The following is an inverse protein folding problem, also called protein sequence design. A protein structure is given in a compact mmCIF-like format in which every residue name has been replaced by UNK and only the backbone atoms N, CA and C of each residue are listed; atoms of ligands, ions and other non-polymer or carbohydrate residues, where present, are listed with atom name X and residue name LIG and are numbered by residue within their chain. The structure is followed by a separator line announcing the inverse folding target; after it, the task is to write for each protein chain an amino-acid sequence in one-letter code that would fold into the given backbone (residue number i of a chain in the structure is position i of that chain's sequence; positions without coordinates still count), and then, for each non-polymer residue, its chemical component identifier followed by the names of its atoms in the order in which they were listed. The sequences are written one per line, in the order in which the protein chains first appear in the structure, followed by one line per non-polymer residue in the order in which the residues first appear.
data_IF_201796545214
#
_entry.id   IF_201796545214
#
_cell.length_a   1.000
_cell.length_b   1.000
_cell.length_c   1.000
_cell.angle_alpha   90.00
_cell.angle_beta   90.00
_cell.angle_gamma   90.00
#
_symmetry.space_group_name_H-M   'P 1'
#
loop_
_entity.id
_entity.type
_entity.pdbx_description
1 polymer ?
#
# COMPACT_ATOMS: atom_id res chain seq x y z
N UNK A 1 4.42 -12.28 -16.15
CA UNK A 1 4.80 -11.95 -14.81
C UNK A 1 4.04 -11.82 -14.11
N UNK A 2 3.75 -12.06 -12.37
CA UNK A 2 2.31 -11.54 -11.78
C UNK A 2 3.06 -10.68 -10.88
N UNK A 3 2.28 -9.75 -10.17
CA UNK A 3 2.18 -8.27 -9.31
C UNK A 3 1.44 -9.29 -8.14
N UNK A 4 2.11 -9.18 -6.79
CA UNK A 4 2.06 -10.11 -5.79
C UNK A 4 1.45 -8.59 -5.07
N UNK A 5 0.21 -8.44 -4.45
CA UNK A 5 -0.15 -7.30 -3.81
C UNK A 5 -0.63 -7.72 -2.29
N UNK A 6 0.37 -7.37 -1.22
CA UNK A 6 0.12 -7.46 -0.17
C UNK A 6 -0.77 -6.72 0.85
N UNK A 7 -2.26 -6.91 1.30
CA UNK A 7 -2.71 -5.86 2.07
C UNK A 7 -2.28 -5.86 3.49
N UNK A 8 -2.36 -5.18 4.11
CA UNK A 8 -2.22 -4.70 5.81
C UNK A 8 -3.25 -3.89 6.36
N UNK A 9 -4.12 -3.75 5.31
CA UNK A 9 -5.45 -2.87 6.18
C UNK A 9 -5.40 -1.41 5.87
N UNK A 10 -5.27 0.00 6.87
CA UNK A 10 -5.53 1.02 6.87
C UNK A 10 -6.72 1.31 5.96
N UNK A 11 -6.95 2.80 6.10
CA UNK A 11 -7.57 3.31 5.26
C UNK A 11 -8.41 3.15 3.85
N UNK A 12 -7.58 2.24 3.00
CA UNK A 12 -7.70 2.02 2.01
C UNK A 12 -8.75 0.76 2.00
N UNK A 13 -9.33 0.37 2.87
CA UNK A 13 -9.41 -1.15 2.81
C UNK A 13 -11.08 -0.71 4.27
N UNK A 14 -11.20 0.32 4.62
CA UNK A 14 -12.29 0.82 5.52
C UNK A 14 -13.76 0.85 5.00
N UNK A 15 -14.66 0.44 5.43
CA UNK A 15 -15.88 -0.01 5.55
C UNK A 15 -16.75 1.11 6.82
N UNK A 16 -17.61 1.60 6.68
CA UNK A 16 -18.48 2.28 7.77
C UNK A 16 -19.19 1.10 7.82
N UNK A 17 -19.71 0.99 9.48
CA UNK A 17 -20.41 0.14 10.16
C UNK A 17 -21.22 0.76 10.86
N UNK A 18 -22.52 0.70 9.97
CA UNK A 18 -23.72 1.74 10.86
C UNK A 18 -24.38 1.23 12.19
N UNK A 19 -24.12 0.28 12.54
CA UNK A 19 -24.65 -0.48 13.77
C UNK A 19 -23.89 0.41 14.88
N UNK A 20 -22.75 0.43 14.50
CA UNK A 20 -21.42 0.88 15.21
C UNK A 20 -21.55 2.35 15.10
N UNK A 21 -21.61 2.75 14.22
CA UNK A 21 -21.25 4.47 13.72
C UNK A 21 -20.14 4.61 13.62
N UNK A 22 -19.26 3.69 13.04
CA UNK A 22 -17.71 3.79 13.34
C UNK A 22 -16.96 2.92 12.10
N UNK A 23 -15.93 3.53 11.30
CA UNK A 23 -15.48 2.34 10.25
C UNK A 23 -14.85 1.16 10.95
N UNK A 24 -14.62 0.35 10.05
CA UNK A 24 -14.04 -0.71 10.18
C UNK A 24 -13.21 -1.06 9.16
N UNK A 25 -11.81 -1.70 9.45
CA UNK A 25 -11.57 -2.38 7.64
C UNK A 25 -11.74 -4.07 7.30
N UNK A 26 -12.56 -3.66 6.51
CA UNK A 26 -12.97 -4.57 5.67
C UNK A 26 -12.13 -5.46 4.72
N UNK A 27 -12.65 -6.10 4.11
CA UNK A 27 -12.13 -7.29 3.17
C UNK A 27 -11.17 -6.44 2.01
N UNK A 28 -10.02 -7.01 1.62
CA UNK A 28 -9.22 -6.00 0.52
C UNK A 28 -10.08 -5.53 -0.91
N UNK A 29 -9.87 -4.16 -1.19
CA UNK A 29 -10.58 -4.20 -2.20
C UNK A 29 -10.07 -3.69 -3.82
N UNK A 30 -8.65 -4.17 -3.26
CA UNK A 30 -7.74 -4.08 -4.51
C UNK A 30 -7.96 -4.96 -6.04
N UNK A 31 -8.58 -6.22 -5.52
CA UNK A 31 -8.83 -7.18 -6.36
C UNK A 31 -10.12 -6.58 -7.56
N UNK A 32 -11.43 -6.36 -6.53
CA UNK A 32 -12.19 -5.57 -7.21
C UNK A 32 -11.94 -4.65 -7.60
N UNK A 33 -10.76 -3.47 -7.53
CA UNK A 33 -11.34 -2.52 -8.22
C UNK A 33 -10.06 -2.73 -9.26
N UNK A 34 -8.95 -3.83 -9.79
CA UNK A 34 -8.46 -4.10 -10.48
C UNK A 34 -9.13 -4.55 -11.59
N UNK A 35 -10.38 -5.36 -11.05
CA UNK A 35 -11.07 -5.98 -11.97
C UNK A 35 -11.85 -4.82 -12.68
N UNK A 36 -12.38 -4.28 -12.17
CA UNK A 36 -12.90 -3.12 -12.91
C UNK A 36 -12.39 -2.06 -13.64
N UNK A 37 -10.99 -1.64 -13.13
CA UNK A 37 -10.44 -1.11 -14.49
C UNK A 37 -10.07 -2.40 -15.57
N UNK A 38 -9.97 -3.08 -15.64
CA UNK A 38 -9.98 -4.30 -16.18
C UNK A 38 -8.54 -4.34 -16.81
N UNK A 39 -7.71 -4.73 -16.09
CA UNK A 39 -6.58 -4.54 -15.96
C UNK A 39 -5.79 -5.60 -16.61
N UNK A 40 -4.85 -5.86 -17.41
CA UNK A 40 -4.42 -7.23 -18.50
C UNK A 40 -2.95 -7.73 -17.48
N UNK A 41 -2.49 -7.41 -16.83
CA UNK A 41 -1.78 -8.02 -16.00
C UNK A 41 -2.34 -8.62 -15.18
N UNK A 42 -1.17 -10.28 -14.44
CA UNK A 42 -1.66 -10.81 -13.90
C UNK A 42 -1.62 -10.47 -12.18
N UNK A 43 -1.97 -10.73 -11.23
CA UNK A 43 -1.93 -10.53 -10.05
C UNK A 43 -2.76 -11.69 -9.04
N UNK A 44 -2.03 -11.18 -7.69
CA UNK A 44 -2.29 -12.17 -6.42
C UNK A 44 -2.25 -11.27 -5.32
N UNK A 45 -3.74 -11.25 -5.30
CA UNK A 45 -3.93 -10.51 -3.47
C UNK A 45 -3.82 -11.18 -2.60
N UNK A 46 -3.20 -11.21 -1.67
CA UNK A 46 -2.97 -11.59 0.04
C UNK A 46 -3.09 -10.86 0.78
N UNK A 47 -4.20 -10.84 1.97
CA UNK A 47 -4.59 -10.50 3.22
C UNK A 47 -3.44 -10.65 4.36
N UNK A 48 -2.37 -9.90 4.22
CA UNK A 48 -1.36 -10.40 5.75
C UNK A 48 -1.85 -9.96 6.92
N UNK A 49 -2.82 -8.47 6.95
CA UNK A 49 -3.08 -7.86 8.39
C UNK A 49 -4.07 -7.17 7.94
N UNK A 50 -4.77 -7.29 8.69
CA UNK A 50 -6.05 -5.95 9.04
C UNK A 50 -6.14 -4.97 10.12
N UNK A 51 -4.89 -3.83 10.05
CA UNK A 51 -4.83 -3.12 11.11
C UNK A 51 -4.60 -1.68 10.46
N UNK A 52 -5.25 -0.89 11.17
CA UNK A 52 -4.72 0.73 11.67
C UNK A 52 -3.27 1.03 11.70
N UNK A 53 -2.59 1.58 10.51
CA UNK A 53 -1.29 1.89 10.43
C UNK A 53 -0.36 2.46 12.15
N UNK A 54 -0.88 3.04 12.78
CA UNK A 54 -0.81 3.59 14.13
C UNK A 54 -0.65 2.29 14.98
N UNK A 55 -1.74 1.05 14.32
CA UNK A 55 -1.63 -0.07 15.22
C UNK A 55 -0.31 -1.20 14.89
N UNK A 56 0.15 -0.55 13.55
CA UNK A 56 1.61 -1.82 13.65
C UNK A 56 2.98 -1.94 13.86
N UNK A 57 3.31 -3.11 14.80
CA UNK A 57 4.17 -3.12 15.40
C UNK A 57 5.68 -3.45 14.71
N UNK A 58 6.65 -3.77 14.91
CA UNK A 58 8.27 -3.49 14.50
C UNK A 58 7.96 -5.39 14.29
N UNK A 59 7.18 -6.26 15.30
CA UNK A 59 7.03 -7.55 14.30
C UNK A 59 5.77 -7.64 13.52
N UNK A 60 4.99 -7.18 13.24
CA UNK A 60 4.41 -6.62 12.02
C UNK A 60 4.99 -6.04 10.77
N UNK A 61 6.18 -5.56 11.20
CA UNK A 61 6.79 -4.88 10.05
C UNK A 61 7.68 -6.13 9.69
N UNK A 62 8.32 -6.80 10.73
CA UNK A 62 8.99 -8.21 10.21
C UNK A 62 8.70 -9.21 9.71
N UNK A 63 6.62 -9.33 9.99
CA UNK A 63 6.24 -10.15 9.32
C UNK A 63 5.85 -9.71 7.55
N UNK A 64 6.12 -8.62 7.43
CA UNK A 64 5.86 -8.00 5.99
C UNK A 64 6.77 -8.35 5.36
N UNK A 65 8.17 -8.15 5.72
CA UNK A 65 9.37 -8.40 5.66
C UNK A 65 9.88 -9.74 4.45
N UNK A 66 9.74 -10.54 6.07
CA UNK A 66 9.49 -12.31 6.08
C UNK A 66 9.00 -12.52 4.68
N UNK A 67 7.66 -11.85 4.35
CA UNK A 67 6.49 -12.26 3.03
C UNK A 67 6.39 -11.91 2.14
N UNK A 68 7.98 -10.73 2.01
CA UNK A 68 8.13 -10.15 0.87
C UNK A 68 8.92 -11.17 0.38
N UNK A 69 10.13 -11.20 1.47
CA UNK A 69 11.43 -12.23 0.48
C UNK A 69 11.01 -13.29 0.56
N UNK A 70 9.85 -13.84 1.18
CA UNK A 70 10.04 -15.45 0.47
C UNK A 70 9.21 -15.49 -0.35
N UNK A 71 8.40 -14.55 -1.18
CA UNK A 71 7.42 -14.11 -2.11
C UNK A 71 8.40 -14.86 -3.77
N UNK A 72 8.19 -15.76 -4.38
CA UNK A 72 8.42 -16.10 -5.70
C UNK A 72 8.22 -14.50 -6.78
N UNK A 73 7.27 -13.81 -6.80
CA UNK A 73 7.34 -12.37 -7.09
C UNK A 73 8.08 -11.77 -7.30
N UNK A 74 8.60 -10.63 -8.24
CA UNK A 74 9.87 -9.92 -7.75
C UNK A 74 8.92 -8.29 -8.19
N UNK A 75 7.88 -7.78 -8.66
CA UNK A 75 6.98 -7.03 -8.51
C UNK A 75 5.83 -7.34 -7.49
N UNK A 76 6.44 -6.26 -5.82
CA UNK A 76 5.39 -6.47 -5.17
C UNK A 76 4.80 -5.19 -4.93
N UNK A 77 3.60 -4.88 -4.72
CA UNK A 77 2.34 -4.16 -3.86
C UNK A 77 2.43 -4.30 -3.10
N UNK A 78 1.96 -3.28 -1.75
CA UNK A 78 2.13 -3.24 -0.58
C UNK A 78 1.12 -2.43 -0.09
N UNK A 79 -0.59 -2.73 0.13
CA UNK A 79 -1.32 -1.49 1.05
C UNK A 79 -1.20 -1.66 2.23
N UNK A 80 -0.52 -0.30 2.99
CA UNK A 80 -0.91 0.27 3.83
C UNK A 80 -1.77 1.36 4.38
N UNK A 81 -1.49 1.67 5.67
CA UNK A 81 -2.18 2.62 6.53
C UNK A 81 -1.35 4.05 6.14
N UNK A 82 -1.65 4.75 6.29
CA UNK A 82 -0.78 6.12 5.58
C UNK A 82 0.21 7.01 6.63
N UNK A 83 -0.30 6.86 8.00
CA UNK A 83 0.83 7.61 9.06
C UNK A 83 1.73 7.03 9.70
N UNK A 84 1.89 5.43 9.31
CA UNK A 84 3.36 4.49 9.54
C UNK A 84 4.01 4.06 7.96
N UNK A 85 3.22 4.48 6.97
CA UNK A 85 3.65 3.74 5.69
C UNK A 85 5.40 4.20 5.68
N UNK A 86 5.89 4.89 5.65
CA UNK A 86 7.37 5.59 5.84
C UNK A 86 7.92 4.38 6.40
N UNK A 87 8.09 3.97 7.71
CA UNK A 87 8.61 3.54 8.98
C UNK A 87 8.35 2.19 8.34
N UNK A 88 7.28 1.28 7.85
CA UNK A 88 7.41 0.13 7.07
C UNK A 88 8.60 0.32 5.92
N UNK A 89 8.14 1.09 5.11
CA UNK A 89 8.90 1.14 3.43
C UNK A 89 10.74 1.20 4.29
N UNK A 90 10.73 2.05 5.11
CA UNK A 90 12.40 1.86 5.65
C UNK A 90 12.68 0.35 6.32
N UNK A 91 11.91 0.18 6.50
CA UNK A 91 12.01 -1.57 7.06
C UNK A 91 12.31 -2.71 6.30
N UNK A 92 11.88 -2.58 4.61
CA UNK A 92 12.24 -3.17 3.77
C UNK A 92 13.27 -2.81 2.85
N UNK A 93 13.96 -1.78 3.00
CA UNK A 93 14.86 -1.69 2.93
C UNK A 93 16.09 -2.70 2.51
N UNK A 94 17.02 -3.04 1.58
CA UNK A 94 18.09 -3.55 1.25
C UNK A 94 17.52 -5.21 1.10
N UNK A 95 16.45 -5.65 0.64
CA UNK A 95 15.84 -6.69 0.04
C UNK A 95 16.54 -7.10 -1.16
N UNK A 96 16.59 -8.31 -1.78
CA UNK A 96 17.65 -8.02 -3.03
C UNK A 96 16.34 -8.73 -4.17
N UNK A 97 17.10 -8.28 -5.06
CA UNK A 97 15.94 -9.09 -6.38
C UNK A 97 14.28 -8.66 -6.28
N UNK A 98 13.91 -7.41 -5.57
CA UNK A 98 12.73 -7.15 -5.41
C UNK A 98 12.30 -5.68 -5.68
N UNK A 99 11.21 -4.83 -7.13
CA UNK A 99 10.74 -3.76 -7.21
C UNK A 99 9.48 -3.59 -5.66
N UNK A 100 9.68 -3.38 -5.02
CA UNK A 100 8.50 -3.12 -3.54
C UNK A 100 8.03 -1.58 -3.65
N UNK A 101 6.76 -1.51 -4.28
CA UNK A 101 5.84 -0.39 -3.48
C UNK A 101 5.03 -0.30 -2.98
N UNK A 102 5.02 0.71 -1.50
CA UNK A 102 3.97 0.73 -0.88
C UNK A 102 2.65 2.13 -1.40
N UNK A 103 2.01 2.01 -1.49
CA UNK A 103 0.12 3.16 -1.22
C UNK A 103 -0.73 2.79 -0.33
N UNK A 104 -1.59 3.62 -0.17
CA UNK A 104 -2.40 3.80 0.10
C UNK A 104 -3.42 4.40 0.32
N UNK A 105 -4.10 5.29 0.88
CA UNK A 105 -5.24 5.98 0.33
C UNK A 105 -5.31 6.98 1.89
N UNK A 106 -5.92 8.02 1.83
CA UNK A 106 -6.70 9.35 2.59
C UNK A 106 -7.90 8.96 2.80
N UNK A 107 -8.76 8.56 1.70
CA UNK A 107 -10.18 7.77 1.91
C UNK A 107 -10.52 6.83 1.26
N UNK A 108 -11.52 6.08 2.08
CA UNK A 108 -11.49 5.03 1.74
C UNK A 108 -12.17 4.22 0.22
N UNK A 109 -11.41 3.40 -0.12
CA UNK A 109 -11.52 2.70 -1.42
C UNK A 109 -13.03 2.77 -2.14
N UNK A 110 -13.98 2.60 -0.78
CA UNK A 110 -15.87 2.22 -0.82
C UNK A 110 -16.37 3.58 -1.03
N UNK A 111 -15.35 4.23 -1.23
CA UNK A 111 -16.13 5.83 -0.93
C UNK A 111 -16.42 6.54 -2.11
N UNK A 112 -17.75 7.10 -2.46
CA UNK A 112 -17.33 7.78 -3.95
C UNK A 112 -16.48 8.57 -4.59
N UNK A 113 -15.89 9.28 -3.50
CA UNK A 113 -14.71 9.92 -3.56
C UNK A 113 -13.98 10.02 -2.82
N UNK A 114 -12.55 9.17 -3.48
CA UNK A 114 -11.29 8.45 -3.08
C UNK A 114 -9.91 8.26 -3.92
N UNK A 115 -9.09 8.63 -3.21
CA UNK A 115 -7.89 8.75 -4.25
C UNK A 115 -7.15 7.00 -3.95
N UNK A 116 -7.98 6.48 -3.74
CA UNK A 116 -7.55 5.09 -3.39
C UNK A 116 -7.48 4.42 -4.72
N UNK A 117 -7.62 4.62 -6.17
CA UNK A 117 -7.90 3.89 -7.44
C UNK A 117 -6.73 4.62 -8.19
N UNK A 118 -6.83 5.57 -7.93
CA UNK A 118 -5.45 6.72 -8.69
C UNK A 118 -4.38 6.04 -8.50
N UNK A 119 -4.30 5.89 -6.67
CA UNK A 119 -3.05 5.51 -5.92
C UNK A 119 -2.64 4.23 -6.19
N UNK A 120 -3.76 3.27 -6.74
CA UNK A 120 -3.57 1.53 -6.87
C UNK A 120 -3.13 2.10 -8.17
N UNK A 121 -3.71 2.62 -9.11
CA UNK A 121 -3.21 2.82 -10.50
C UNK A 121 -1.53 2.97 -10.68
N UNK A 122 -1.05 4.33 -10.30
CA UNK A 122 -0.09 4.89 -9.65
C UNK A 122 0.89 3.70 -9.30
N UNK A 123 0.63 2.72 -8.40
CA UNK A 123 1.66 2.16 -7.81
C UNK A 123 1.85 0.68 -8.45
N UNK A 124 0.49 0.49 -9.40
CA UNK A 124 0.82 -0.87 -10.22
C UNK A 124 1.25 -0.73 -11.41
N UNK A 125 1.34 0.83 -12.15
CA UNK A 125 2.46 1.36 -13.37
C UNK A 125 4.01 1.44 -13.21
N UNK A 126 3.66 1.92 -11.52
CA UNK A 126 5.56 1.97 -11.07
C UNK A 126 6.22 1.06 -10.90
N UNK A 127 5.56 -0.11 -10.17
CA UNK A 127 6.30 -1.53 -10.21
C UNK A 127 6.77 -1.94 -11.32
N UNK A 128 6.29 -2.04 -12.22
CA UNK A 128 6.25 -2.42 -13.46
C UNK A 128 7.70 -1.91 -14.18
N UNK A 129 7.91 -0.72 -14.03
CA UNK A 129 8.92 0.02 -14.52
C UNK A 129 10.41 0.17 -14.03
N UNK A 130 10.15 0.19 -12.50
CA UNK A 130 11.08 1.11 -11.32
C UNK A 130 11.87 -0.15 -11.11
N UNK A 131 14.16 0.07 -10.93
CA UNK A 131 14.65 -1.00 -10.52
C UNK A 131 14.45 -1.13 -9.37
N UNK A 132 14.54 -2.56 -9.24
CA UNK A 132 14.82 -3.15 -7.74
C UNK A 132 14.93 -2.23 -6.48
N UNK A 133 14.19 -1.83 -5.76
CA UNK A 133 14.31 -0.98 -4.51
C UNK A 133 12.53 -1.04 -3.56
N UNK A 134 12.76 -0.11 -2.94
CA UNK A 134 11.85 -0.15 -2.12
C UNK A 134 10.94 1.62 -2.18
N UNK A 135 9.97 2.24 -2.72
CA UNK A 135 9.60 3.12 -2.61
C UNK A 135 7.92 3.28 -2.51
N UNK A 136 7.44 4.40 -2.09
CA UNK A 136 5.83 4.91 -1.83
C UNK A 136 5.22 6.02 -3.42
N UNK A 137 4.50 4.85 -3.98
CA UNK A 137 3.46 5.93 -4.34
C UNK A 137 2.42 6.80 -3.80
N UNK A 138 2.30 7.85 -4.05
CA UNK A 138 1.24 8.38 -3.66
C UNK A 138 0.94 9.82 -3.77
N UNK A 139 -0.07 10.60 -4.09
CA UNK A 139 -0.32 12.07 -4.17
C UNK A 139 0.21 12.27 -5.71
N UNK A 140 0.25 11.08 -6.06
CA UNK A 140 0.45 11.22 -7.94
C UNK A 140 2.35 11.39 -8.07
N UNK A 141 2.68 11.01 -7.11
CA UNK A 141 4.32 10.88 -7.21
C UNK A 141 4.93 9.53 -6.65
N UNK A 142 6.30 9.32 -7.00
CA UNK A 142 7.13 8.12 -6.76
C UNK A 142 8.27 8.75 -5.57
N UNK A 143 8.14 8.42 -4.43
CA UNK A 143 9.01 9.02 -3.28
C UNK A 143 10.08 7.61 -2.96
N UNK A 144 11.06 8.26 -2.68
CA UNK A 144 12.17 7.27 -1.89
C UNK A 144 11.68 7.85 -0.06
N UNK A 145 11.41 6.19 0.49
CA UNK A 145 11.20 6.00 1.63
C UNK A 145 12.45 7.13 2.77
N UNK A 146 13.78 7.21 1.95
CA UNK A 146 14.23 7.73 3.21
C UNK A 146 14.06 9.68 2.89
N UNK A 147 13.57 10.07 1.79
CA UNK A 147 13.08 11.03 1.88
C UNK A 147 11.78 12.16 1.90
N UNK A 148 10.76 11.22 2.57
CA UNK A 148 9.37 11.93 2.30
C UNK A 148 9.26 11.59 3.70
N UNK A 149 8.01 12.92 4.29
CA UNK A 149 7.31 12.37 5.01
C UNK A 149 5.48 12.65 4.59
N UNK A 150 5.05 12.18 5.85
CA UNK A 150 3.51 12.90 5.39
C UNK A 150 3.32 14.05 6.37
N UNK A 151 2.70 15.02 5.66
CA UNK A 151 1.70 16.09 5.97
C UNK A 151 0.96 15.75 6.34
N UNK A 152 0.40 15.49 7.59
CA UNK A 152 -0.88 15.58 8.17
C UNK A 152 -2.16 16.49 7.83
N UNK A 153 -1.56 17.92 8.28
CA UNK A 153 -2.09 19.01 8.25
C UNK A 153 -2.88 18.92 6.66
N UNK A 154 -1.85 18.96 5.36
CA UNK A 154 -2.23 19.04 3.88
C UNK A 154 -2.54 17.93 3.78
N UNK A 155 -2.95 16.55 4.27
CA UNK A 155 -3.09 15.34 4.23
C UNK A 155 -2.67 14.93 2.61
N UNK A 156 -1.01 15.19 2.62
CA UNK A 156 -0.28 13.99 1.51
C UNK A 156 0.86 14.35 2.22
N UNK A 157 1.42 13.44 1.22
CA UNK A 157 2.76 13.26 1.13
C UNK A 157 3.95 14.19 0.54
N UNK A 158 4.76 14.68 1.51
CA UNK A 158 6.11 15.53 0.69
C UNK A 158 7.08 14.90 1.02
N UNK A 159 8.35 15.80 -0.45
CA UNK A 159 9.60 14.77 -0.13
C UNK A 159 9.76 16.44 0.71
N UNK A 160 11.31 15.55 2.03
CA UNK A 160 11.46 16.41 2.70
C UNK A 160 13.80 16.84 2.58
N UNK A 161 13.81 18.10 3.07
CA UNK A 161 14.98 18.44 2.48
C UNK A 161 16.26 17.12 3.06
#
# INVERSE_FOLDING_TARGET
MTIKILTTGGTFDKLYFDALSEFHIGEPMAGALLEEANVTFTYAVESLLKKDSLEITAEDRELIRNRVEGAPETMILIIHGTDTMVDTARSLQGIANKTIVLFGAMQPARMRYSDAMFNLGLASGAVQILPVGVYIAMNGQIFNPNEVAKNRAAARFETIP
#
